data_IF_859601322683
#
_entry.id   IF_859601322683
#
_cell.length_a   1.000
_cell.length_b   1.000
_cell.length_c   1.000
_cell.angle_alpha   90.00
_cell.angle_beta   90.00
_cell.angle_gamma   90.00
#
_symmetry.space_group_name_H-M   'P 1'
#
loop_
_entity.id
_entity.type
_entity.pdbx_description
1 polymer ?
#
# COMPACT_ATOMS: atom_id res chain seq x y z
N UNK A 1 -1.14 -3.90 10.96
CA UNK A 1 -0.08 -3.01 10.16
C UNK A 1 0.07 -2.07 10.52
N UNK A 2 -0.51 -0.63 11.17
CA UNK A 2 -0.08 0.36 11.82
C UNK A 2 0.69 0.03 12.83
N UNK A 3 0.98 -1.31 13.86
CA UNK A 3 1.94 -1.15 14.54
C UNK A 3 3.53 -1.50 13.82
N UNK A 4 3.71 -1.86 12.79
CA UNK A 4 4.44 -2.60 11.80
C UNK A 4 4.97 -1.03 11.32
N UNK A 5 3.72 -0.26 10.84
CA UNK A 5 4.73 1.48 10.47
C UNK A 5 4.52 2.12 11.61
N UNK A 6 4.34 1.96 12.51
CA UNK A 6 4.75 2.95 13.77
C UNK A 6 5.96 2.65 14.48
N UNK A 7 6.68 1.36 14.39
CA UNK A 7 7.87 0.76 15.17
C UNK A 7 9.36 0.39 14.46
N UNK A 8 8.42 0.65 13.05
CA UNK A 8 9.65 0.33 11.67
C UNK A 8 10.89 -0.90 12.14
N UNK A 9 9.57 -2.04 12.37
CA UNK A 9 9.88 -3.16 12.69
C UNK A 9 9.64 -4.42 11.50
N UNK A 10 10.63 -4.95 10.87
CA UNK A 10 10.19 -6.22 9.86
C UNK A 10 9.72 -7.23 10.53
N UNK A 11 8.76 -7.59 10.15
CA UNK A 11 8.51 -8.68 10.87
C UNK A 11 8.00 -10.53 9.69
N UNK A 12 8.28 -11.51 10.41
CA UNK A 12 8.39 -12.72 9.62
C UNK A 12 6.77 -13.38 10.25
N UNK A 13 5.95 -13.40 9.34
CA UNK A 13 5.21 -14.32 9.22
C UNK A 13 4.84 -15.33 9.28
N UNK A 14 4.90 -16.43 10.01
CA UNK A 14 5.16 -17.79 10.13
C UNK A 14 3.74 -18.38 10.05
N UNK A 15 3.34 -19.82 9.31
CA UNK A 15 2.81 -20.97 9.56
C UNK A 15 3.06 -22.42 9.94
N UNK A 16 2.94 -22.96 10.63
CA UNK A 16 3.42 -24.07 10.96
C UNK A 16 4.78 -24.03 11.33
N UNK A 17 5.18 -22.55 12.37
CA UNK A 17 6.30 -22.55 12.50
C UNK A 17 7.25 -22.37 11.20
N UNK A 18 6.79 -21.95 10.44
CA UNK A 18 7.56 -22.25 8.66
C UNK A 18 7.57 -20.77 8.33
N UNK A 19 8.32 -19.90 7.86
CA UNK A 19 8.24 -18.66 7.37
C UNK A 19 7.51 -18.64 6.15
N UNK A 20 6.55 -17.87 5.78
CA UNK A 20 5.83 -17.76 4.52
C UNK A 20 6.19 -16.41 3.68
N UNK A 21 5.92 -14.86 5.09
CA UNK A 21 5.72 -13.68 4.20
C UNK A 21 6.75 -12.81 5.28
N UNK A 22 7.23 -11.80 5.22
CA UNK A 22 7.68 -10.75 5.73
C UNK A 22 7.12 -9.44 5.66
N UNK A 23 6.30 -8.89 6.79
CA UNK A 23 5.67 -7.14 6.36
C UNK A 23 7.05 -6.61 7.11
N UNK A 24 6.83 -5.63 5.86
CA UNK A 24 7.61 -4.49 5.92
C UNK A 24 7.02 -3.12 6.53
N UNK A 25 7.50 -2.23 7.15
CA UNK A 25 6.83 -0.76 7.58
C UNK A 25 7.34 -0.01 6.10
N UNK A 26 5.87 0.77 6.06
CA UNK A 26 6.04 1.72 4.76
C UNK A 26 6.67 3.04 5.27
N UNK A 27 7.99 2.99 4.94
CA UNK A 27 8.54 4.18 5.08
C UNK A 27 8.35 5.00 3.85
N UNK A 28 8.00 6.26 3.50
CA UNK A 28 7.66 6.78 2.74
C UNK A 28 8.70 7.40 1.62
N UNK A 29 8.66 7.11 0.38
CA UNK A 29 9.90 7.71 -0.20
C UNK A 29 10.22 7.10 -1.46
N UNK A 30 8.56 7.15 -2.19
CA UNK A 30 8.85 6.88 -3.75
C UNK A 30 9.46 8.36 -4.42
N UNK A 31 10.79 7.52 -4.53
CA UNK A 31 11.48 8.72 -6.18
C UNK A 31 10.64 8.54 -7.26
N UNK A 32 10.90 10.08 -7.58
CA UNK A 32 10.02 10.69 -8.69
C UNK A 32 10.67 9.72 -10.10
N UNK A 33 10.52 8.49 -9.87
CA UNK A 33 11.46 7.85 -11.05
C UNK A 33 13.15 7.57 -11.11
N UNK A 34 13.41 6.55 -11.98
CA UNK A 34 13.15 5.90 -12.57
C UNK A 34 13.54 4.54 -12.33
N UNK A 35 12.32 3.62 -12.23
CA UNK A 35 11.58 3.20 -12.75
C UNK A 35 9.84 3.70 -12.66
N UNK A 36 9.59 4.64 -11.29
CA UNK A 36 8.29 5.15 -11.14
C UNK A 36 7.95 5.87 -12.40
N UNK A 37 7.32 5.34 -13.32
CA UNK A 37 7.07 6.14 -14.70
C UNK A 37 5.62 6.50 -14.46
N UNK A 38 5.33 7.17 -13.57
CA UNK A 38 4.08 7.98 -13.60
C UNK A 38 3.98 8.94 -11.97
N UNK A 39 4.00 10.51 -13.43
CA UNK A 39 4.60 11.30 -11.95
C UNK A 39 3.67 12.63 -11.19
N UNK A 40 2.03 11.31 -11.68
CA UNK A 40 1.15 12.23 -10.81
C UNK A 40 0.28 11.02 -9.99
N UNK A 41 0.95 10.12 -8.70
CA UNK A 41 0.00 9.33 -8.04
C UNK A 41 -0.54 10.37 -7.06
N UNK A 42 -1.82 10.24 -7.03
CA UNK A 42 -2.32 11.48 -5.51
C UNK A 42 -3.19 9.97 -4.85
N UNK A 43 -2.56 10.25 -3.44
CA UNK A 43 -3.75 9.02 -2.94
C UNK A 43 -4.70 10.19 -2.05
N UNK A 44 -5.92 9.75 -2.50
CA UNK A 44 -7.44 10.79 -2.16
C UNK A 44 -8.04 10.36 -1.09
N UNK A 45 -6.94 9.40 -0.39
CA UNK A 45 -7.35 8.71 1.13
C UNK A 45 -8.27 7.12 1.25
N UNK A 46 -8.61 6.85 2.19
CA UNK A 46 -9.43 5.48 2.31
C UNK A 46 -10.76 5.41 1.91
N UNK A 47 -11.60 4.70 0.64
CA UNK A 47 -12.84 4.40 0.90
C UNK A 47 -13.79 4.20 1.89
N UNK A 48 -14.71 5.22 2.55
CA UNK A 48 -15.32 5.31 3.57
C UNK A 48 -16.58 4.90 3.24
N UNK A 49 -17.06 5.14 2.16
CA UNK A 49 -18.29 4.94 2.10
C UNK A 49 -18.29 3.99 0.47
N UNK A 50 -19.27 3.27 -0.34
CA UNK A 50 -19.57 2.91 -1.52
C UNK A 50 -19.28 4.07 -2.75
N UNK A 51 -18.94 4.17 -4.04
CA UNK A 51 -18.65 5.20 -4.66
C UNK A 51 -19.72 4.67 -5.49
N UNK A 52 -20.82 6.07 -5.23
CA UNK A 52 -22.20 5.33 -6.71
C UNK A 52 -21.64 5.10 -8.35
N UNK A 53 -22.92 4.90 -8.67
CA UNK A 53 -22.52 4.33 -9.97
C UNK A 53 -22.10 5.02 -10.93
N UNK A 54 -21.75 6.59 -10.86
CA UNK A 54 -21.36 7.58 -11.60
C UNK A 54 -20.34 7.88 -11.55
N UNK A 55 -19.13 7.38 -10.53
CA UNK A 55 -17.77 7.35 -11.23
C UNK A 55 -16.66 6.10 -11.66
N UNK A 56 -17.19 5.51 -11.90
CA UNK A 56 -16.36 3.95 -12.33
C UNK A 56 -16.67 4.71 -13.72
N UNK A 57 -15.30 5.10 -14.18
CA UNK A 57 -15.04 5.17 -15.60
C UNK A 57 -14.36 4.10 -16.21
N UNK A 58 -14.69 2.81 -16.27
CA UNK A 58 -14.10 1.69 -16.89
C UNK A 58 -14.21 1.62 -18.32
N UNK A 59 -13.33 2.21 -19.27
CA UNK A 59 -13.06 2.08 -20.85
C UNK A 59 -13.87 3.38 -21.20
N UNK A 60 -12.91 4.26 -21.60
CA UNK A 60 -13.45 4.99 -22.97
C UNK A 60 -12.36 4.70 -23.97
#
# INVERSE_FOLDING_TARGET
>A
MDEVASKGEIWVVTKNGRPIAELHPYRGGRSTSPFGLHPKLEISGDIVEPLDEVEWKALA
#
